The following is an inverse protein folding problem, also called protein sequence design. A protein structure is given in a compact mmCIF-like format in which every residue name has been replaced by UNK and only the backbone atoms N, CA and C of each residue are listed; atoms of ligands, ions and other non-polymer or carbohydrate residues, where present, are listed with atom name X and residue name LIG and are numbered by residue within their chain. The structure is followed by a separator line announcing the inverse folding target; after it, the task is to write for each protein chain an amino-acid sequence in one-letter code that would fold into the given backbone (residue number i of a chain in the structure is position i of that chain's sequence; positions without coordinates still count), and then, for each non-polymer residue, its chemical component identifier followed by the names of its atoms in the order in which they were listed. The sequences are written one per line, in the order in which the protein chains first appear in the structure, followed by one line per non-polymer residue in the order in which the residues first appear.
data_IF_238564767687
#
_entry.id   IF_238564767687
#
_cell.length_a   1.000
_cell.length_b   1.000
_cell.length_c   1.000
_cell.angle_alpha   90.00
_cell.angle_beta   90.00
_cell.angle_gamma   90.00
#
_symmetry.space_group_name_H-M   'P 1'
#
loop_
_entity.id
_entity.type
_entity.pdbx_description
1 polymer ?
#
# COMPACT_ATOMS: atom_id res chain seq x y z
N UNK A 1 -23.28 -5.38 -5.47
CA UNK A 1 -23.17 -5.38 -4.18
C UNK A 1 -21.43 -4.45 -4.08
N UNK A 2 -21.40 -3.09 -4.02
CA UNK A 2 -20.54 -2.95 -4.06
C UNK A 2 -20.00 -2.31 -2.53
N UNK A 3 -20.42 -2.62 -1.96
CA UNK A 3 -20.60 -2.83 -0.19
C UNK A 3 -19.48 -4.01 0.97
N UNK A 4 -19.33 -4.66 -0.36
CA UNK A 4 -18.49 -5.69 -0.03
C UNK A 4 -16.86 -5.70 0.56
N UNK A 5 -16.55 -4.66 0.47
CA UNK A 5 -15.03 -4.08 0.54
C UNK A 5 -14.69 -3.04 1.07
N UNK A 6 -15.54 -2.33 1.84
CA UNK A 6 -16.08 -0.94 2.17
C UNK A 6 -15.42 -1.06 3.70
N UNK A 7 -14.28 0.00 3.92
CA UNK A 7 -13.78 -0.36 4.89
C UNK A 7 -12.57 -1.16 5.13
N UNK A 8 -12.52 -1.80 3.72
CA UNK A 8 -11.36 -2.92 4.06
C UNK A 8 -9.91 -2.18 3.91
N UNK A 9 -9.03 -2.71 5.17
CA UNK A 9 -7.34 -2.28 5.21
C UNK A 9 -6.68 -2.29 3.99
N UNK A 10 -5.76 -1.43 4.07
CA UNK A 10 -4.75 -1.67 2.92
C UNK A 10 -3.34 -1.10 3.29
N UNK A 11 -1.99 -1.60 2.40
CA UNK A 11 -1.27 -1.12 2.32
C UNK A 11 -0.79 -0.74 0.70
N UNK A 12 0.31 0.29 0.49
CA UNK A 12 0.58 -0.01 -0.81
C UNK A 12 2.27 0.25 -1.31
N UNK A 13 2.73 -0.53 -2.14
CA UNK A 13 4.44 -0.21 -2.28
C UNK A 13 4.52 0.16 -3.87
N UNK A 14 4.96 0.47 -4.06
CA UNK A 14 5.28 1.35 -5.47
C UNK A 14 6.66 0.95 -6.02
N UNK A 15 6.90 0.50 -6.62
CA UNK A 15 8.79 0.38 -7.40
C UNK A 15 8.19 1.14 -8.61
N UNK A 16 9.24 2.43 -9.42
CA UNK A 16 9.56 2.80 -10.54
C UNK A 16 10.75 3.13 -10.70
N UNK A 17 11.11 3.45 -12.09
CA UNK A 17 12.68 3.72 -12.51
C UNK A 17 12.92 5.43 -12.09
N UNK A 18 12.32 6.53 -12.66
CA UNK A 18 12.38 7.52 -11.45
C UNK A 18 11.67 8.46 -10.87
N UNK A 19 10.12 7.56 -10.70
CA UNK A 19 9.10 8.69 -10.11
C UNK A 19 7.90 7.85 -9.53
N UNK A 20 7.07 7.40 -8.43
CA UNK A 20 6.29 6.62 -8.17
C UNK A 20 4.78 7.66 -8.13
N UNK A 21 4.85 9.08 -8.15
CA UNK A 21 3.56 9.50 -7.59
C UNK A 21 2.65 9.12 -8.12
N UNK A 22 2.50 9.11 -9.96
CA UNK A 22 1.38 9.00 -10.77
C UNK A 22 0.73 7.57 -10.18
N UNK A 23 1.53 6.44 -10.30
CA UNK A 23 1.14 5.10 -9.62
C UNK A 23 -0.09 4.98 -8.35
N UNK A 24 0.83 6.29 -7.47
CA UNK A 24 0.16 6.13 -6.16
C UNK A 24 -0.96 6.92 -6.17
N UNK A 25 -0.80 8.20 -7.04
CA UNK A 25 -2.21 8.40 -6.86
C UNK A 25 -3.30 7.87 -7.30
N UNK A 26 -3.23 7.24 -8.22
CA UNK A 26 -3.99 6.62 -9.15
C UNK A 26 -4.48 5.55 -8.18
N UNK A 27 -3.60 4.67 -7.33
CA UNK A 27 -4.01 3.46 -6.68
C UNK A 27 -5.17 4.20 -5.70
N UNK A 28 -4.56 5.50 -4.72
CA UNK A 28 -5.26 5.90 -3.42
C UNK A 28 -6.55 6.98 -4.49
N UNK A 29 -6.74 7.18 -5.74
CA UNK A 29 -8.17 7.46 -5.90
C UNK A 29 -9.27 6.28 -5.84
N UNK A 30 -8.77 5.14 -6.56
CA UNK A 30 -9.47 4.06 -6.72
C UNK A 30 -9.32 3.56 -5.10
N UNK A 31 -8.41 3.68 -4.41
CA UNK A 31 -8.78 3.36 -3.11
C UNK A 31 -10.00 4.20 -1.97
N UNK A 32 -9.79 5.24 -2.34
CA UNK A 32 -11.07 6.87 -2.08
C UNK A 32 -12.40 6.01 -2.44
N UNK A 33 -12.05 5.39 -3.58
CA UNK A 33 -13.60 5.44 -4.18
C UNK A 33 -14.18 4.23 -4.04
N UNK A 34 -13.60 2.98 -3.53
CA UNK A 34 -13.94 1.71 -2.55
C UNK A 34 -14.19 1.88 -1.50
N UNK A 35 -13.69 3.08 -0.70
CA UNK A 35 -13.95 3.54 0.50
C UNK A 35 -12.97 2.47 1.09
N UNK A 36 -11.94 2.11 1.04
CA UNK A 36 -10.80 1.65 1.54
C UNK A 36 -10.38 2.26 2.36
N UNK A 37 -9.67 1.62 3.62
CA UNK A 37 -8.96 2.07 4.84
C UNK A 37 -7.41 2.15 4.46
N UNK A 38 -6.36 2.90 4.28
CA UNK A 38 -5.07 3.02 4.16
C UNK A 38 -4.59 3.31 5.79
N UNK A 39 -3.44 1.89 6.01
CA UNK A 39 -3.00 1.54 7.25
C UNK A 39 -1.46 2.17 7.22
N UNK A 40 -1.24 2.77 6.26
CA UNK A 40 0.28 3.01 6.28
C UNK A 40 0.62 4.27 5.05
N UNK A 41 1.38 5.04 4.99
CA UNK A 41 1.99 5.82 4.12
C UNK A 41 2.45 4.89 2.87
N UNK A 42 1.86 5.12 1.89
CA UNK A 42 2.43 4.43 0.37
C UNK A 42 4.23 4.66 0.29
N UNK A 43 4.80 3.13 0.19
CA UNK A 43 6.05 2.84 0.24
C UNK A 43 6.38 3.26 -1.02
N UNK A 44 7.24 4.25 -1.49
CA UNK A 44 7.80 4.46 -2.88
C UNK A 44 9.36 3.86 -2.30
N UNK A 45 9.58 2.92 -4.00
CA UNK A 45 10.67 2.77 -3.99
C UNK A 45 11.59 3.39 -5.51
N UNK A 46 12.35 3.86 -5.81
CA UNK A 46 13.04 4.47 -6.73
C UNK A 46 14.48 4.11 -7.25
N UNK A 47 14.72 3.59 -7.59
CA UNK A 47 15.86 2.76 -8.93
C UNK A 47 16.21 1.56 -8.27
N UNK A 48 17.16 0.86 -7.79
CA UNK A 48 17.81 -0.73 -7.47
C UNK A 48 16.88 -0.91 -6.61
N UNK A 49 16.01 -2.66 -6.07
CA UNK A 49 15.68 -2.82 -4.94
C UNK A 49 16.03 -3.53 -4.62
N UNK A 50 16.84 -3.11 -3.27
CA UNK A 50 18.37 -3.79 -2.46
C UNK A 50 17.78 -4.52 -1.16
N UNK A 51 18.56 -4.76 -0.72
CA UNK A 51 17.88 -5.72 1.00
C UNK A 51 17.28 -4.64 1.68
N UNK A 52 17.30 -3.53 1.71
CA UNK A 52 16.82 -2.51 2.74
C UNK A 52 15.63 -2.31 1.74
N UNK A 53 15.26 -1.69 0.66
CA UNK A 53 13.81 -2.16 -0.24
C UNK A 53 12.84 -3.16 0.29
N UNK A 54 13.69 -4.04 0.63
CA UNK A 54 13.05 -5.64 1.00
C UNK A 54 12.59 -5.82 2.48
N UNK A 55 13.49 -5.22 3.28
CA UNK A 55 13.02 -5.06 4.40
C UNK A 55 11.80 -4.20 4.41
N UNK A 56 11.86 -2.98 4.33
CA UNK A 56 10.45 -2.07 4.39
C UNK A 56 9.31 -2.54 4.19
N UNK A 57 9.64 -3.25 2.55
CA UNK A 57 8.12 -4.03 1.95
C UNK A 57 7.49 -5.47 2.86
N UNK A 58 8.80 -6.00 3.55
CA UNK A 58 8.92 -6.95 4.49
C UNK A 58 7.80 -6.33 5.85
N UNK A 59 7.91 -5.08 6.49
CA UNK A 59 7.85 -4.39 7.42
C UNK A 59 6.12 -4.05 7.28
N UNK A 60 6.38 -3.29 6.00
CA UNK A 60 4.62 -3.21 5.18
C UNK A 60 3.72 -3.95 5.25
N UNK A 61 4.13 -5.11 4.72
CA UNK A 61 3.23 -6.72 4.82
C UNK A 61 2.66 -7.04 6.36
N UNK A 62 3.89 -7.19 7.29
CA UNK A 62 3.71 -7.32 8.41
C UNK A 62 2.44 -6.61 9.56
N UNK A 63 2.78 -5.10 9.48
CA UNK A 63 1.68 -4.12 9.59
C UNK A 63 0.41 -4.75 9.07
N UNK A 64 0.06 -4.71 7.60
CA UNK A 64 -1.09 -5.15 7.07
C UNK A 64 -1.36 -6.70 7.59
N UNK A 65 -0.81 -7.38 7.88
CA UNK A 65 -1.23 -9.02 8.87
C UNK A 65 -1.44 -8.79 9.90
N UNK A 66 -0.80 -8.09 10.56
CA UNK A 66 -1.26 -7.40 12.18
C UNK A 66 -2.34 -6.92 12.33
N UNK A 67 -2.80 -5.75 11.30
CA UNK A 67 -3.94 -5.16 11.35
C UNK A 67 -5.28 -6.50 11.07
N UNK A 68 -5.03 -7.20 10.49
CA UNK A 68 -6.33 -8.36 10.38
C UNK A 68 -6.30 -9.36 11.48
N UNK A 69 -5.40 -9.48 12.44
CA UNK A 69 -5.59 -10.39 13.52
C UNK A 69 -6.18 -9.39 14.70
N UNK A 70 -5.93 -8.30 14.84
CA UNK A 70 -6.21 -7.33 15.52
C UNK A 70 -7.63 -7.35 15.66
N UNK A 71 -9.04 -7.52 14.47
CA UNK A 71 -9.91 -7.17 14.41
C UNK A 71 -10.63 -8.77 14.16
#
# INVERSE_FOLDING_TARGET
MLEATVGRPYVLYVHGGSDTTGAIRGVESIATGLKWKRLREPLSIVGAVDAAAREVCWELGATAAASLMAG
#
